data_IF_365508465112
#
_entry.id   IF_365508465112
#
_cell.length_a   1.000
_cell.length_b   1.000
_cell.length_c   1.000
_cell.angle_alpha   90.00
_cell.angle_beta   90.00
_cell.angle_gamma   90.00
#
_symmetry.space_group_name_H-M   'P 1'
#
loop_
_entity.id
_entity.type
_entity.pdbx_description
1 polymer ?
#
# COMPACT_ATOMS: atom_id res chain seq x y z
N UNK A 1 -9.75 5.74 19.55
CA UNK A 1 -9.61 4.73 17.94
C UNK A 1 -7.98 5.14 17.48
N UNK A 2 -6.77 4.22 17.45
CA UNK A 2 -5.83 4.47 16.70
C UNK A 2 -5.99 5.05 15.46
N UNK A 3 -5.01 5.85 14.58
CA UNK A 3 -4.83 6.01 12.94
C UNK A 3 -4.12 4.20 12.68
N UNK A 4 -4.23 4.51 11.51
CA UNK A 4 -3.96 3.45 10.84
C UNK A 4 -3.12 3.63 9.23
N UNK A 5 -2.86 2.76 9.06
CA UNK A 5 -2.09 2.93 8.17
C UNK A 5 -2.59 1.47 6.70
N UNK A 6 -3.50 1.80 5.40
CA UNK A 6 -4.17 0.84 4.78
C UNK A 6 -2.98 0.13 3.61
N UNK A 7 -2.04 -0.55 3.36
CA UNK A 7 -1.64 -1.27 2.41
C UNK A 7 -2.77 -2.24 1.71
N UNK A 8 -2.68 -1.90 0.42
CA UNK A 8 -3.48 -2.27 -0.99
C UNK A 8 -2.80 -2.99 -2.02
N UNK A 9 -3.00 -4.20 -2.38
CA UNK A 9 -2.01 -4.33 -3.72
C UNK A 9 -3.23 -4.43 -4.98
N UNK A 10 -2.69 -3.89 -6.04
CA UNK A 10 -3.73 -4.21 -7.23
C UNK A 10 -3.96 -5.02 -7.37
N UNK A 11 -4.67 -5.07 -8.44
CA UNK A 11 -5.72 -6.87 -8.84
C UNK A 11 -4.52 -6.97 -9.91
N UNK A 12 -4.97 -8.39 -10.26
CA UNK A 12 -4.07 -9.41 -11.15
C UNK A 12 -3.75 -8.33 -12.41
N UNK A 13 -2.53 -8.20 -13.28
CA UNK A 13 -1.88 -7.82 -14.24
C UNK A 13 -1.67 -9.12 -14.88
N UNK A 14 -1.39 -8.96 -16.48
CA UNK A 14 -0.90 -9.60 -17.21
C UNK A 14 0.66 -10.55 -16.57
N UNK A 15 1.31 -10.01 -16.64
CA UNK A 15 2.23 -10.05 -16.02
C UNK A 15 2.81 -10.61 -14.19
N UNK A 16 1.60 -10.20 -13.29
CA UNK A 16 1.39 -11.00 -11.83
C UNK A 16 0.66 -12.32 -12.14
N UNK A 17 -0.23 -13.28 -13.44
CA UNK A 17 -0.86 -13.73 -13.62
C UNK A 17 0.29 -15.09 -14.84
N UNK A 18 1.11 -14.42 -15.51
CA UNK A 18 2.45 -15.06 -16.00
C UNK A 18 3.80 -15.10 -14.81
N UNK A 19 3.30 -14.25 -13.38
CA UNK A 19 4.30 -14.80 -12.08
C UNK A 19 5.84 -14.00 -12.69
N UNK A 20 5.97 -13.12 -13.40
CA UNK A 20 6.30 -12.10 -14.11
C UNK A 20 7.21 -11.00 -12.76
N UNK A 21 8.29 -10.74 -12.50
CA UNK A 21 8.39 -9.84 -11.68
C UNK A 21 8.82 -8.09 -12.57
N UNK A 22 7.38 -7.57 -12.68
CA UNK A 22 7.37 -6.43 -13.01
C UNK A 22 7.38 -5.59 -12.18
N UNK A 23 7.86 -4.06 -12.43
CA UNK A 23 8.14 -2.60 -11.55
C UNK A 23 7.24 -1.68 -12.60
N UNK A 24 8.89 -1.53 -13.66
CA UNK A 24 8.30 0.02 -14.40
C UNK A 24 7.26 -0.37 -16.05
N UNK A 25 7.20 -1.48 -16.37
CA UNK A 25 6.53 -1.93 -17.03
C UNK A 25 5.04 -1.95 -16.55
N UNK A 26 3.93 -0.89 -18.03
CA UNK A 26 2.98 0.05 -17.64
C UNK A 26 1.50 -1.04 -17.95
N UNK A 27 1.85 -2.25 -17.06
CA UNK A 27 0.53 -3.25 -17.37
C UNK A 27 -0.75 -2.48 -16.82
N UNK A 28 -1.96 -1.93 -17.45
CA UNK A 28 -3.35 -2.51 -16.98
C UNK A 28 -3.96 -3.63 -16.16
N UNK A 29 -4.69 -3.57 -15.53
CA UNK A 29 -5.37 -4.48 -15.19
C UNK A 29 -5.99 -5.49 -15.81
N UNK A 30 -5.87 -7.18 -15.11
CA UNK A 30 -7.03 -7.73 -16.45
C UNK A 30 -7.99 -8.12 -16.03
N UNK A 31 -9.32 -8.69 -16.58
CA UNK A 31 -10.65 -8.65 -16.16
C UNK A 31 -11.02 -9.04 -14.99
N UNK A 32 -9.84 -10.01 -14.76
CA UNK A 32 -9.83 -10.54 -13.67
C UNK A 32 -9.41 -10.16 -11.81
N UNK A 33 -8.27 -9.58 -12.27
CA UNK A 33 -7.60 -8.18 -11.42
C UNK A 33 -8.69 -7.03 -10.89
N UNK A 34 -9.32 -7.00 -11.97
CA UNK A 34 -10.76 -5.51 -12.18
C UNK A 34 -11.82 -6.34 -11.26
N UNK A 35 -12.16 -7.38 -11.34
CA UNK A 35 -13.46 -7.80 -10.31
C UNK A 35 -12.76 -8.20 -9.17
N UNK A 36 -11.20 -8.35 -8.60
CA UNK A 36 -10.44 -8.69 -7.46
C UNK A 36 -10.80 -7.39 -6.82
N UNK A 37 -10.19 -6.03 -7.23
CA UNK A 37 -10.78 -5.32 -6.71
C UNK A 37 -12.25 -4.74 -6.43
N UNK A 38 -12.86 -5.02 -6.97
CA UNK A 38 -14.39 -4.75 -6.36
C UNK A 38 -15.07 -5.65 -5.56
N UNK A 39 -14.49 -6.58 -5.35
CA UNK A 39 -14.70 -7.49 -4.13
C UNK A 39 -14.00 -6.87 -2.84
N UNK A 40 -12.71 -6.34 -3.32
CA UNK A 40 -11.83 -5.51 -1.93
C UNK A 40 -13.17 -4.49 -1.82
N UNK A 41 -13.52 -3.61 -2.71
CA UNK A 41 -13.90 -2.14 -2.18
C UNK A 41 -15.27 -2.85 -1.61
N UNK A 42 -16.04 -4.22 -1.90
CA UNK A 42 -17.33 -4.44 -1.51
C UNK A 42 -16.77 -4.63 0.46
N UNK A 43 -15.67 -5.37 0.36
CA UNK A 43 -15.39 -6.07 1.68
C UNK A 43 -14.73 -4.46 3.16
N UNK A 44 -14.28 -3.95 2.54
CA UNK A 44 -13.23 -2.61 3.05
C UNK A 44 -13.79 -1.18 2.68
N UNK A 45 -14.12 -0.62 1.49
CA UNK A 45 -14.36 0.40 1.09
C UNK A 45 -16.27 1.07 1.10
N UNK A 46 -16.98 -0.14 0.88
CA UNK A 46 -18.49 -0.09 0.41
C UNK A 46 -18.96 0.30 2.11
N UNK A 47 -19.98 1.34 1.96
CA UNK A 47 -21.25 1.56 3.04
C UNK A 47 -22.30 0.55 3.10
N UNK A 48 -22.67 0.35 1.66
CA UNK A 48 -23.99 -0.60 1.30
C UNK A 48 -24.04 -1.57 1.88
N UNK A 49 -23.53 -2.42 2.29
CA UNK A 49 -23.83 -4.23 2.24
C UNK A 49 -24.19 -3.97 3.67
N UNK A 50 -25.17 -3.81 4.17
CA UNK A 50 -26.03 -4.45 5.61
C UNK A 50 -27.67 -4.16 5.88
N UNK A 51 -28.27 -4.13 4.76
CA UNK A 51 -29.78 -4.19 4.67
C UNK A 51 -30.26 -5.47 5.60
N UNK A 52 -29.66 -6.46 6.12
CA UNK A 52 -30.43 -7.63 7.02
C UNK A 52 -29.55 -7.94 7.94
N UNK A 53 -29.84 -7.89 9.21
CA UNK A 53 -29.14 -7.95 10.67
C UNK A 53 -27.99 -6.63 10.91
N UNK A 54 -28.46 -6.16 12.13
CA UNK A 54 -27.75 -5.46 12.60
C UNK A 54 -26.71 -5.29 13.41
N UNK A 55 -25.37 -4.41 13.33
CA UNK A 55 -24.17 -5.22 13.63
C UNK A 55 -22.96 -4.95 13.00
N UNK A 56 -22.21 -5.03 12.09
CA UNK A 56 -20.68 -4.19 12.31
C UNK A 56 -20.20 -3.51 11.38
N UNK A 57 -19.71 -2.68 11.83
CA UNK A 57 -18.70 -1.39 11.13
C UNK A 57 -18.10 -2.32 9.84
N UNK A 58 -18.10 -1.17 8.81
CA UNK A 58 -17.50 -1.37 7.89
C UNK A 58 -16.47 -0.72 8.05
N UNK A 59 -15.23 -1.55 7.39
CA UNK A 59 -13.73 -0.05 7.47
C UNK A 59 -14.29 0.90 6.57
N UNK A 60 -14.01 1.95 7.66
CA UNK A 60 -14.48 3.52 7.05
C UNK A 60 -13.39 4.19 6.23
N UNK A 61 -12.45 3.15 5.26
CA UNK A 61 -11.80 3.69 4.37
C UNK A 61 -11.90 5.45 3.82
N UNK A 62 -13.11 5.78 3.62
CA UNK A 62 -13.45 6.89 3.19
C UNK A 62 -13.14 8.18 4.38
N UNK A 63 -14.23 7.59 5.33
CA UNK A 63 -14.37 8.86 6.27
C UNK A 63 -13.66 9.42 6.97
N UNK A 64 -12.29 8.61 7.36
CA UNK A 64 -10.96 9.08 8.12
C UNK A 64 -10.08 9.19 7.29
N UNK A 65 -9.60 8.43 6.05
CA UNK A 65 -8.57 8.81 5.51
C UNK A 65 -8.19 10.31 4.81
N UNK A 66 -7.25 11.21 5.03
CA UNK A 66 -6.78 12.06 4.68
C UNK A 66 -5.61 12.47 3.53
N UNK A 67 -5.15 11.18 3.24
CA UNK A 67 -4.12 11.27 2.92
C UNK A 67 -3.59 9.81 2.08
N UNK A 68 -3.28 9.69 0.62
CA UNK A 68 -3.64 8.12 -0.40
C UNK A 68 -2.35 8.27 -0.77
N UNK A 69 -1.36 7.90 -0.74
CA UNK A 69 -0.60 7.22 -2.21
C UNK A 69 -0.61 6.00 -2.74
N UNK A 70 -0.23 6.78 -3.99
CA UNK A 70 -0.40 5.58 -4.90
C UNK A 70 0.89 5.45 -6.02
N UNK A 71 1.26 4.27 -6.69
CA UNK A 71 2.06 4.32 -7.80
C UNK A 71 2.65 5.42 -8.85
N UNK A 72 2.77 5.50 -9.82
CA UNK A 72 2.97 6.26 -11.36
C UNK A 72 2.00 4.96 -11.55
N UNK A 73 1.75 4.50 -11.95
CA UNK A 73 1.35 2.67 -12.53
C UNK A 73 -0.04 2.74 -12.59
N UNK A 74 -0.65 2.56 -14.19
CA UNK A 74 -1.99 2.51 -14.24
C UNK A 74 -2.56 1.42 -13.69
N UNK A 75 -1.83 0.54 -13.29
CA UNK A 75 -2.43 -0.76 -12.43
C UNK A 75 -2.89 -0.45 -10.79
N UNK A 76 -2.47 0.33 -10.61
CA UNK A 76 -2.40 1.58 -9.16
C UNK A 76 -3.55 2.60 -9.73
N UNK A 77 -3.74 3.23 -10.24
CA UNK A 77 -4.70 4.20 -10.88
C UNK A 77 -6.19 3.33 -10.49
N UNK A 78 -6.11 2.62 -11.60
CA UNK A 78 -7.18 1.67 -11.49
C UNK A 78 -7.84 1.23 -10.53
N UNK A 79 -6.89 0.93 -9.45
CA UNK A 79 -7.25 -0.51 -8.20
C UNK A 79 -7.34 1.23 -7.73
N UNK A 80 -7.28 2.49 -7.72
CA UNK A 80 -7.87 3.57 -6.72
C UNK A 80 -9.12 3.77 -7.26
N UNK A 81 -9.43 3.75 -9.02
CA UNK A 81 -10.30 4.01 -9.17
C UNK A 81 -11.47 3.06 -8.62
N UNK A 82 -11.89 1.61 -8.88
CA UNK A 82 -12.46 0.53 -8.81
C UNK A 82 -13.01 0.83 -7.47
N UNK A 83 -11.76 1.11 -6.31
CA UNK A 83 -11.77 1.09 -4.93
C UNK A 83 -12.49 2.69 -4.49
N UNK A 84 -12.64 3.41 -5.74
CA UNK A 84 -13.40 4.71 -5.35
C UNK A 84 -12.87 5.83 -4.31
N UNK A 85 -11.27 5.65 -4.03
CA UNK A 85 -11.12 6.45 -3.03
C UNK A 85 -10.84 8.13 -3.13
N UNK A 86 -11.63 8.69 -3.98
CA UNK A 86 -11.19 9.60 -4.11
C UNK A 86 -12.83 10.61 -3.89
N UNK A 87 -13.16 11.83 -3.86
CA UNK A 87 -14.57 12.76 -3.64
C UNK A 87 -15.61 13.22 -4.60
N UNK A 88 -16.62 13.03 -4.28
CA UNK A 88 -17.96 13.61 -5.41
C UNK A 88 -17.78 12.51 -6.75
N UNK A 89 -18.19 13.18 -7.00
CA UNK A 89 -18.14 12.32 -8.88
C UNK A 89 -16.89 12.45 -9.50
N UNK A 90 -15.33 12.69 -8.40
CA UNK A 90 -14.29 12.68 -9.49
C UNK A 90 -12.92 12.26 -8.40
N UNK A 91 -12.41 11.82 -8.67
CA UNK A 91 -10.91 11.17 -8.15
C UNK A 91 -9.75 12.23 -8.91
N UNK A 92 -9.08 13.44 -7.61
CA UNK A 92 -7.81 14.27 -7.66
C UNK A 92 -6.88 13.39 -7.77
N UNK A 93 -6.13 13.45 -9.10
CA UNK A 93 -4.26 12.57 -8.62
C UNK A 93 -3.50 13.56 -8.96
N UNK A 94 -2.90 14.23 -8.05
CA UNK A 94 -1.88 14.45 -8.25
C UNK A 94 -0.45 14.41 -8.13
N UNK A 95 0.31 14.38 -9.11
CA UNK A 95 2.03 14.02 -9.35
C UNK A 95 2.82 14.89 -8.84
N UNK A 96 3.49 14.16 -7.47
CA UNK A 96 3.99 15.04 -6.62
C UNK A 96 5.44 15.68 -7.80
N UNK A 97 6.03 14.54 -8.93
CA UNK A 97 6.95 14.45 -9.35
C UNK A 97 7.39 15.50 -10.74
N UNK A 98 5.47 15.45 -11.31
CA UNK A 98 5.27 16.22 -12.07
C UNK A 98 4.99 17.68 -12.25
N UNK A 99 4.03 17.70 -10.62
CA UNK A 99 3.28 19.02 -10.27
C UNK A 99 2.24 18.96 -10.63
N UNK A 100 1.61 18.14 -11.34
CA UNK A 100 0.51 18.28 -12.60
C UNK A 100 -0.90 17.56 -11.43
N UNK A 101 -2.45 17.81 -11.85
CA UNK A 101 -3.36 17.20 -11.22
C UNK A 101 -4.06 16.54 -12.38
N UNK A 102 -4.13 15.19 -12.16
CA UNK A 102 -5.36 14.86 -13.59
C UNK A 102 -6.71 14.39 -12.32
N UNK A 103 -7.67 14.31 -13.06
CA UNK A 103 -9.09 13.71 -12.44
C UNK A 103 -9.23 13.14 -13.84
N UNK A 104 -9.72 11.95 -12.52
CA UNK A 104 -11.05 10.40 -13.33
C UNK A 104 -12.51 10.80 -12.55
N UNK A 105 -13.38 10.92 -13.85
CA UNK A 105 -14.93 11.19 -13.21
C UNK A 105 -15.65 9.62 -12.63
N UNK A 106 -16.40 9.43 -11.65
CA UNK A 106 -17.05 8.05 -11.17
C UNK A 106 -18.36 8.80 -11.31
N UNK A 107 -18.87 7.44 -10.99
CA UNK A 107 -20.29 7.47 -11.25
C UNK A 107 -20.73 8.00 -9.81
N UNK A 108 -22.32 8.95 -9.86
CA UNK A 108 -22.36 8.94 -8.30
C UNK A 108 -22.77 7.85 -7.98
N UNK A 109 -22.87 8.22 -6.61
CA UNK A 109 -23.25 7.71 -5.74
C UNK A 109 -23.82 8.32 -4.00
N UNK A 110 -24.80 7.50 -3.37
CA UNK A 110 -25.51 8.16 -2.78
C UNK A 110 -24.15 7.60 -1.52
N UNK A 111 -23.97 8.64 -0.69
CA UNK A 111 -22.93 8.61 0.85
C UNK A 111 -21.61 9.76 1.11
N UNK A 112 -21.66 9.52 2.21
CA UNK A 112 -20.61 10.77 2.67
C UNK A 112 -19.07 10.49 2.14
N UNK A 113 -18.86 11.60 1.99
CA UNK A 113 -17.75 11.93 0.43
C UNK A 113 -16.13 12.33 1.33
N UNK A 114 -15.19 11.87 1.12
CA UNK A 114 -14.05 12.28 1.87
C UNK A 114 -12.83 13.20 0.79
N UNK A 115 -12.65 14.59 1.48
CA UNK A 115 -12.32 15.73 0.88
C UNK A 115 -10.97 15.54 0.46
N UNK A 116 -9.87 13.97 0.36
CA UNK A 116 -8.54 13.78 -0.01
C UNK A 116 -8.16 13.78 -1.31
N UNK A 117 -7.31 14.70 -2.16
CA UNK A 117 -6.50 14.17 -2.77
C UNK A 117 -5.78 13.10 -3.16
N UNK A 118 -5.45 12.35 -4.06
CA UNK A 118 -4.75 11.07 -4.02
C UNK A 118 -3.30 11.83 -4.82
N UNK A 119 -2.40 11.39 -3.71
CA UNK A 119 -0.41 11.27 -3.98
C UNK A 119 -0.18 10.33 -4.69
N UNK A 120 -0.33 10.50 -6.14
CA UNK A 120 1.07 9.82 -6.66
C UNK A 120 2.19 10.27 -6.72
N UNK A 121 3.10 8.84 -6.40
CA UNK A 121 4.67 9.15 -5.37
C UNK A 121 5.43 7.87 -6.15
N UNK A 122 6.53 8.00 -6.56
CA UNK A 122 7.48 7.60 -6.88
C UNK A 122 8.27 6.53 -5.84
N UNK A 123 7.85 7.14 -4.57
CA UNK A 123 8.60 6.06 -3.57
C UNK A 123 8.13 5.08 -3.30
N UNK A 124 7.01 4.60 -3.43
CA UNK A 124 6.10 3.62 -3.27
C UNK A 124 6.22 2.74 -4.22
N UNK A 125 7.20 2.99 -5.55
CA UNK A 125 7.03 2.03 -6.71
C UNK A 125 7.50 0.66 -6.78
N UNK A 126 7.26 -0.44 -7.02
CA UNK A 126 7.66 -1.53 -6.98
C UNK A 126 9.02 -1.86 -6.82
N UNK A 127 10.03 -2.39 -6.78
CA UNK A 127 11.08 -2.57 -6.75
C UNK A 127 11.86 -2.64 -8.42
N UNK A 128 12.59 -1.63 -8.64
CA UNK A 128 13.30 -2.26 -10.24
C UNK A 128 13.85 -2.71 -10.22
N UNK A 129 13.29 -3.70 -10.66
CA UNK A 129 14.45 -4.65 -11.32
C UNK A 129 15.27 -5.22 -12.44
N UNK A 130 15.10 -3.95 -12.59
CA UNK A 130 16.27 -3.69 -13.72
C UNK A 130 16.57 -4.77 -14.91
N UNK A 131 17.41 -5.65 -14.90
CA UNK A 131 17.90 -6.62 -16.22
C UNK A 131 16.93 -7.95 -15.78
N UNK A 132 16.10 -7.52 -14.23
CA UNK A 132 15.39 -8.86 -14.24
C UNK A 132 13.62 -8.26 -14.61
N UNK A 133 13.28 -7.48 -15.24
CA UNK A 133 11.83 -6.59 -15.43
C UNK A 133 11.55 -7.60 -16.53
N UNK A 134 10.19 -8.33 -16.33
CA UNK A 134 9.11 -9.25 -17.01
C UNK A 134 9.51 -10.42 -16.79
N UNK A 135 10.72 -10.55 -16.11
CA UNK A 135 11.40 -12.32 -16.08
C UNK A 135 10.78 -13.21 -14.79
N UNK A 136 10.84 -14.18 -15.11
CA UNK A 136 9.86 -14.84 -14.21
C UNK A 136 11.31 -15.63 -12.72
N UNK A 137 10.85 -15.86 -11.93
CA UNK A 137 11.65 -16.34 -10.61
C UNK A 137 12.81 -17.36 -11.35
N UNK A 138 12.10 -18.22 -12.23
CA UNK A 138 13.07 -19.23 -12.94
C UNK A 138 13.82 -19.18 -13.82
N UNK A 139 13.17 -17.90 -14.56
CA UNK A 139 14.55 -17.35 -15.75
C UNK A 139 15.82 -16.48 -15.13
N UNK A 140 15.12 -15.96 -13.70
CA UNK A 140 15.91 -15.07 -13.35
C UNK A 140 17.18 -15.80 -12.97
N UNK A 141 16.63 -16.83 -11.76
CA UNK A 141 17.96 -18.13 -11.42
C UNK A 141 18.51 -18.68 -12.64
N UNK A 142 18.16 -19.12 -13.62
CA UNK A 142 18.88 -19.97 -14.53
C UNK A 142 19.84 -18.52 -15.09
N UNK A 143 19.36 -17.33 -15.61
CA UNK A 143 20.50 -16.64 -16.42
C UNK A 143 21.63 -16.07 -15.36
N UNK A 144 21.35 -15.87 -13.90
CA UNK A 144 22.15 -16.26 -12.82
C UNK A 144 23.30 -16.95 -12.86
N UNK A 145 22.84 -18.50 -13.22
CA UNK A 145 23.44 -19.67 -12.84
C UNK A 145 24.30 -19.54 -14.11
N UNK A 146 23.97 -18.94 -15.37
CA UNK A 146 24.83 -19.05 -16.48
C UNK A 146 25.50 -18.01 -17.14
N UNK A 147 25.52 -16.85 -16.01
CA UNK A 147 26.76 -16.26 -15.34
C UNK A 147 27.98 -16.52 -14.13
N UNK A 148 27.43 -17.60 -14.29
CA UNK A 148 28.23 -18.60 -12.71
C UNK A 148 28.07 -17.52 -11.59
N UNK A 149 26.83 -16.68 -11.50
CA UNK A 149 26.37 -16.47 -9.77
C UNK A 149 25.54 -16.99 -8.99
N UNK A 150 25.59 -16.76 -7.54
CA UNK A 150 24.90 -17.78 -7.06
C UNK A 150 25.45 -18.98 -6.39
N UNK A 151 26.44 -19.59 -5.82
CA UNK A 151 27.46 -20.25 -5.81
C UNK A 151 27.50 -20.92 -4.57
N UNK A 152 27.36 -19.53 -3.26
CA UNK A 152 27.56 -19.62 -2.24
C UNK A 152 26.16 -19.74 -1.85
N UNK A 153 25.28 -19.57 -2.18
CA UNK A 153 23.91 -19.69 -1.67
C UNK A 153 22.27 -19.11 -2.99
N UNK A 154 21.40 -19.18 -2.90
CA UNK A 154 20.18 -19.03 -3.56
C UNK A 154 20.10 -17.37 -3.43
N UNK A 155 19.99 -16.70 -4.92
CA UNK A 155 19.74 -15.00 -4.62
C UNK A 155 19.01 -14.66 -3.89
N UNK A 156 18.69 -14.08 -2.77
CA UNK A 156 17.25 -12.87 -2.40
C UNK A 156 17.36 -11.63 -2.91
N UNK A 157 16.08 -11.08 -3.30
CA UNK A 157 16.53 -9.50 -3.61
C UNK A 157 16.72 -8.68 -2.43
N UNK A 158 15.90 -9.30 -1.62
CA UNK A 158 16.25 -8.51 -0.29
C UNK A 158 17.25 -8.22 0.15
N UNK A 159 18.52 -9.28 -0.19
CA UNK A 159 19.93 -9.04 -0.04
C UNK A 159 20.88 -8.57 -0.64
N UNK A 160 20.89 -9.03 -2.00
CA UNK A 160 21.46 -8.47 -3.32
C UNK A 160 20.84 -7.46 -4.25
N UNK A 161 19.61 -7.24 -4.01
CA UNK A 161 18.65 -6.30 -5.04
C UNK A 161 18.73 -7.01 -6.78
N UNK A 162 18.70 -6.08 -7.39
CA UNK A 162 18.75 -6.59 -9.31
C UNK A 162 20.08 -5.64 -9.37
N UNK A 163 20.66 -6.62 -10.19
CA UNK A 163 20.98 -5.76 -11.72
C UNK A 163 20.93 -4.52 -12.28
N UNK A 164 21.36 -3.65 -12.50
CA UNK A 164 20.82 -2.49 -13.54
C UNK A 164 19.29 -1.92 -12.80
N UNK A 165 19.08 -2.50 -11.58
CA UNK A 165 18.39 -1.66 -11.13
C UNK A 165 18.26 -1.33 -9.81
N UNK A 166 17.71 -1.49 -8.53
CA UNK A 166 17.77 -1.09 -7.02
C UNK A 166 18.82 -1.84 -6.50
N UNK A 167 19.43 -1.39 -5.41
CA UNK A 167 20.06 -2.19 -4.16
C UNK A 167 18.45 -2.16 -2.73
N UNK A 168 18.82 -2.70 -2.15
CA UNK A 168 18.33 -3.08 -0.73
C UNK A 168 18.38 -2.07 -0.07
N UNK A 169 19.33 -1.03 0.15
CA UNK A 169 19.13 0.29 0.63
C UNK A 169 18.38 1.21 -0.37
N UNK A 170 18.43 1.05 -1.35
CA UNK A 170 17.76 2.50 -1.92
C UNK A 170 16.24 2.27 -1.61
N UNK A 171 15.56 0.87 -2.04
CA UNK A 171 14.65 0.90 -1.58
C UNK A 171 14.24 1.21 -0.03
N UNK A 172 15.36 0.65 0.87
CA UNK A 172 14.75 1.25 2.36
C UNK A 172 14.84 2.66 2.77
N UNK A 173 15.94 3.70 2.02
CA UNK A 173 15.83 4.85 2.20
C UNK A 173 14.52 5.70 1.19
N UNK A 174 14.39 5.45 0.25
CA UNK A 174 13.01 5.56 -0.03
C UNK A 174 11.79 5.38 0.47
N UNK A 175 11.33 4.28 1.45
CA UNK A 175 10.20 4.00 1.89
C UNK A 175 10.48 3.99 3.30
N UNK A 176 11.05 4.83 3.66
CA UNK A 176 11.54 5.02 5.12
C UNK A 176 11.76 6.72 4.91
N UNK A 177 12.30 7.45 3.95
CA UNK A 177 11.74 8.92 4.15
C UNK A 177 9.63 8.89 3.87
N UNK A 178 9.38 8.20 2.46
CA UNK A 178 7.80 8.15 2.60
C UNK A 178 7.31 7.98 4.28
N UNK A 179 7.87 7.13 4.58
CA UNK A 179 7.18 6.44 5.90
C UNK A 179 7.23 7.88 7.18
N UNK A 180 8.73 8.24 7.25
CA UNK A 180 8.82 9.66 7.94
C UNK A 180 7.63 10.84 7.67
N UNK A 181 6.92 10.94 6.35
CA UNK A 181 6.20 11.70 6.05
C UNK A 181 4.89 11.03 6.31
N UNK A 182 4.18 9.95 5.86
CA UNK A 182 3.46 9.49 6.90
C UNK A 182 2.72 9.68 8.34
N UNK A 183 4.87 9.69 9.16
CA UNK A 183 4.33 9.48 10.80
C UNK A 183 3.82 11.03 10.88
N UNK A 184 4.27 11.95 10.67
CA UNK A 184 4.40 13.47 10.54
C UNK A 184 2.96 13.90 10.21
N UNK A 185 2.24 13.28 9.01
CA UNK A 185 0.53 13.45 8.73
C UNK A 185 -0.09 12.61 9.95
N UNK A 186 0.24 11.54 10.61
CA UNK A 186 -0.23 11.12 11.62
C UNK A 186 0.00 11.83 12.93
N UNK A 187 1.14 12.33 13.58
CA UNK A 187 1.62 12.82 14.47
C UNK A 187 0.42 14.59 14.59
N UNK A 188 0.43 14.85 13.62
CA UNK A 188 -0.66 16.01 13.32
C UNK A 188 -2.10 15.83 13.83
N UNK A 189 -2.60 14.77 14.24
CA UNK A 189 -3.74 14.91 14.94
C UNK A 189 -3.60 14.02 16.70
N UNK A 190 -2.24 13.86 17.48
CA UNK A 190 -2.03 13.50 18.57
C UNK A 190 -1.43 14.27 19.11
N UNK A 191 -1.54 14.25 20.52
CA UNK A 191 -1.24 14.46 21.58
C UNK A 191 -0.08 14.09 22.93
N UNK A 192 0.96 14.65 23.05
CA UNK A 192 1.91 14.32 23.89
C UNK A 192 1.36 14.14 25.32
N UNK A 193 1.28 12.73 25.89
CA UNK A 193 1.01 12.12 27.08
C UNK A 193 2.26 12.05 28.46
N UNK A 194 1.96 12.55 29.40
CA UNK A 194 3.06 12.30 30.30
C UNK A 194 3.78 11.09 30.80
N UNK A 195 4.87 10.56 30.42
CA UNK A 195 5.79 9.82 29.97
C UNK A 195 6.36 9.52 28.75
N UNK A 196 6.07 10.49 27.63
CA UNK A 196 6.45 10.78 26.39
C UNK A 196 5.23 9.88 25.36
N UNK A 197 4.50 9.53 25.51
CA UNK A 197 3.69 8.85 24.98
C UNK A 197 3.15 9.65 23.62
N UNK A 198 2.62 9.18 22.63
CA UNK A 198 1.85 10.06 21.91
C UNK A 198 0.69 9.16 21.07
N UNK A 199 -0.23 9.81 21.77
CA UNK A 199 -1.52 9.23 21.71
C UNK A 199 -2.71 10.28 20.97
N UNK A 200 -3.50 9.14 20.25
CA UNK A 200 -4.78 10.21 19.19
C UNK A 200 -5.32 11.31 19.85
N UNK A 201 -5.63 12.44 19.93
CA UNK A 201 -6.34 13.09 20.85
C UNK A 201 -7.69 12.81 21.07
N UNK A 202 -8.22 13.24 22.27
CA UNK A 202 -9.90 12.14 22.10
C UNK A 202 -10.98 12.92 21.57
N UNK A 203 -10.96 14.13 21.11
CA UNK A 203 -11.41 15.08 20.53
C UNK A 203 -11.71 15.11 18.58
N UNK A 204 -10.29 14.64 17.90
CA UNK A 204 -9.97 14.64 16.82
C UNK A 204 -10.14 13.27 16.12
N UNK A 205 -11.00 12.78 15.05
CA UNK A 205 -10.84 11.45 14.36
C UNK A 205 -9.45 11.29 13.83
N UNK A 206 -9.21 9.79 14.22
CA UNK A 206 -7.78 9.29 13.70
C UNK A 206 -7.73 9.25 12.30
N UNK A 207 -7.05 9.86 11.62
CA UNK A 207 -6.15 10.09 10.79
C UNK A 207 -6.18 8.89 9.79
N UNK A 208 -6.85 7.90 9.36
CA UNK A 208 -5.79 6.69 8.54
C UNK A 208 -4.77 7.37 7.23
N UNK A 209 -3.79 6.25 6.18
CA UNK A 209 -3.28 6.22 5.46
C UNK A 209 -3.66 5.38 4.74
N UNK A 210 -3.90 5.47 3.35
CA UNK A 210 -4.01 4.54 2.06
C UNK A 210 -2.99 4.30 1.00
N UNK A 211 -2.06 3.50 0.88
CA UNK A 211 -0.42 3.17 -0.05
C UNK A 211 -1.65 2.12 -0.81
N UNK A 212 -1.20 2.50 -2.01
CA UNK A 212 -2.24 1.87 -3.19
C UNK A 212 -0.67 1.28 -3.92
N UNK A 213 -0.02 -0.12 -4.03
CA UNK A 213 1.03 -0.08 -4.85
C UNK A 213 1.19 -1.78 -4.84
N UNK A 214 2.49 -2.46 -5.28
CA UNK A 214 2.83 -3.41 -5.95
C UNK A 214 3.25 -4.32 -4.93
N UNK A 215 3.39 -5.77 -4.55
CA UNK A 215 4.01 -7.03 -3.70
C UNK A 215 4.84 -6.46 -2.44
N UNK A 216 6.26 -6.50 -3.30
CA UNK A 216 7.57 -6.45 -2.66
C UNK A 216 7.72 -5.15 -2.16
N UNK A 217 7.30 -4.07 -2.77
CA UNK A 217 7.23 -2.39 -2.06
C UNK A 217 6.39 -2.36 -1.10
N UNK A 218 4.73 -2.85 -1.05
CA UNK A 218 4.33 -2.71 0.35
C UNK A 218 4.81 -4.06 1.44
N UNK A 219 5.80 -4.75 1.09
CA UNK A 219 6.07 -5.91 1.97
C UNK A 219 7.26 -5.40 2.40
N UNK A 220 7.80 -4.51 2.21
CA UNK A 220 8.95 -3.64 2.49
C UNK A 220 8.45 -2.74 3.13
N UNK A 221 7.67 -2.15 3.08
CA UNK A 221 7.02 -0.77 3.50
C UNK A 221 6.61 -1.24 4.76
N UNK A 222 5.92 -2.20 4.94
CA UNK A 222 5.08 -3.29 6.72
C UNK A 222 6.56 -3.54 7.28
N UNK A 223 7.70 -3.92 6.60
CA UNK A 223 8.95 -4.08 7.56
C UNK A 223 9.50 -3.08 8.17
N UNK A 224 9.81 -2.05 7.21
CA UNK A 224 10.68 -0.77 7.43
C UNK A 224 9.68 0.13 8.54
N UNK A 225 8.23 -0.09 8.13
CA UNK A 225 7.24 0.55 9.27
C UNK A 225 7.36 0.00 10.72
N UNK A 226 8.10 -1.07 11.02
CA UNK A 226 7.94 -1.88 12.10
C UNK A 226 9.56 -1.67 12.78
N UNK A 227 10.30 -1.03 11.89
CA UNK A 227 11.62 -0.90 12.00
C UNK A 227 12.64 -1.64 11.50
N UNK A 228 12.10 -2.59 11.21
CA UNK A 228 13.01 -4.37 10.80
C UNK A 228 13.75 -3.89 9.04
N UNK A 229 15.17 -4.21 9.63
CA UNK A 229 15.78 -4.50 8.13
C UNK A 229 14.77 -5.31 6.85
N UNK A 230 14.97 -4.62 5.77
CA UNK A 230 15.01 -5.49 4.43
C UNK A 230 15.49 -7.26 4.71
N UNK A 231 16.27 -7.38 5.21
CA UNK A 231 17.70 -8.42 5.63
C UNK A 231 17.00 -9.20 7.04
N UNK A 232 15.66 -9.05 7.87
CA UNK A 232 15.08 -9.47 8.96
C UNK A 232 14.86 -11.32 9.13
N UNK A 233 14.85 -11.57 7.61
CA UNK A 233 14.33 -12.78 7.50
C UNK A 233 12.63 -13.03 7.28
N UNK A 234 12.27 -11.97 7.66
CA UNK A 234 10.79 -12.35 7.76
C UNK A 234 10.54 -12.55 6.29
N UNK A 235 9.24 -12.84 5.88
CA UNK A 235 8.57 -13.14 4.39
C UNK A 235 7.16 -12.70 5.06
N UNK A 236 6.47 -11.67 4.42
CA UNK A 236 5.46 -10.91 4.01
C UNK A 236 4.79 -11.23 2.90
N UNK A 237 3.67 -12.21 2.38
CA UNK A 237 3.75 -12.84 1.21
C UNK A 237 1.77 -10.93 1.43
N UNK A 238 1.67 -11.05 0.47
CA UNK A 238 0.88 -10.14 -0.71
C UNK A 238 0.48 -10.16 -1.77
N UNK A 239 -1.09 -10.83 -1.60
CA UNK A 239 -1.65 -11.29 -2.92
C UNK A 239 -2.53 -10.42 -3.59
N UNK A 240 -2.76 -10.31 -4.97
CA UNK A 240 -3.26 -9.48 -5.43
C UNK A 240 -4.57 -8.77 -5.59
N UNK A 241 -4.66 -7.72 -5.05
CA UNK A 241 -6.11 -7.28 -4.42
C UNK A 241 -6.30 -7.28 -2.80
N UNK A 242 -5.19 -7.46 -2.21
CA UNK A 242 -5.03 -7.62 -1.15
C UNK A 242 -4.93 -6.56 -0.12
N UNK A 243 -5.71 -6.74 1.28
CA UNK A 243 -5.36 -5.71 1.89
C UNK A 243 -4.97 -6.00 3.60
N UNK A 244 -3.68 -5.04 4.10
CA UNK A 244 -2.80 -5.47 5.27
C UNK A 244 -3.54 -4.28 5.79
N UNK A 245 -2.75 -4.16 7.19
CA UNK A 245 -3.25 -2.86 8.27
C UNK A 245 -2.05 -3.08 8.76
N UNK A 246 -1.16 -2.02 9.22
CA UNK A 246 -0.61 -1.42 9.90
C UNK A 246 -1.06 -0.22 10.82
N UNK A 247 -0.79 0.20 12.36
CA UNK A 247 -0.79 0.72 13.11
C UNK A 247 0.54 0.75 14.29
N UNK A 248 -0.43 0.48 15.58
CA UNK A 248 0.74 1.43 16.66
C UNK A 248 0.13 0.06 17.74
N UNK A 249 1.04 -0.52 18.47
CA UNK A 249 0.76 -1.06 20.10
C UNK A 249 0.58 0.11 21.30
N UNK A 250 -0.56 -0.62 22.02
CA UNK A 250 -1.29 0.94 22.86
C UNK A 250 -1.50 2.08 22.44
N UNK A 251 -1.60 2.11 20.97
CA UNK A 251 -2.49 2.92 20.18
C UNK A 251 -1.22 4.98 20.46
N UNK A 252 0.35 3.78 20.74
CA UNK A 252 1.34 4.65 21.06
C UNK A 252 2.44 5.16 19.68
N UNK A 253 1.89 6.06 18.92
CA UNK A 253 2.89 6.64 17.87
C UNK A 253 4.39 6.59 17.33
N UNK A 254 4.71 6.20 19.15
CA UNK A 254 6.25 5.73 19.16
C UNK A 254 6.21 4.05 18.68
N UNK A 255 5.42 3.38 18.78
CA UNK A 255 5.71 1.63 18.94
C UNK A 255 4.67 1.32 17.26
N UNK A 256 5.22 1.89 15.92
CA UNK A 256 4.71 1.41 15.30
C UNK A 256 4.77 -0.74 14.66
N UNK A 257 3.35 -0.86 14.58
CA UNK A 257 3.18 -2.37 14.60
C UNK A 257 2.26 -2.59 13.15
N UNK A 258 2.37 -4.03 12.74
CA UNK A 258 1.35 -4.95 11.98
C UNK A 258 0.46 -5.19 12.39
N UNK A 259 -0.73 -4.99 12.49
CA UNK A 259 -2.30 -5.56 12.71
C UNK A 259 -2.63 -6.89 12.41
N UNK A 260 -2.21 -8.37 12.95
CA UNK A 260 -2.11 -9.42 12.14
C UNK A 260 -4.00 -9.75 12.41
N UNK A 261 -4.58 -9.09 13.62
CA UNK A 261 -6.37 -9.78 13.38
C UNK A 261 -7.01 -8.42 14.42
N UNK A 262 -7.84 -8.20 14.10
CA UNK A 262 -8.68 -7.09 14.53
C UNK A 262 -10.21 -7.84 15.67
N UNK A 263 -10.21 -6.85 16.66
CA UNK A 263 -11.35 -7.32 17.17
C UNK A 263 -12.21 -6.70 16.68
N UNK A 264 -13.82 -7.67 16.36
CA UNK A 264 -14.93 -6.81 15.87
C UNK A 264 -15.22 -5.87 16.48
N UNK A 265 -15.79 -4.49 16.14
CA UNK A 265 -15.97 -3.81 16.80
C UNK A 265 -17.69 -3.86 16.90
N UNK A 266 -18.18 -4.54 17.58
CA UNK A 266 -19.28 -5.19 18.34
C UNK A 266 -19.90 -3.56 19.15
N UNK A 267 -20.66 -2.29 18.33
CA UNK A 267 -21.75 -1.45 18.95
C UNK A 267 -22.29 -1.78 20.05
#
# INVERSE_FOLDING_TARGET
MSSRVFLIRHGETEGTRGMEHISTTDHKLSTAGEKQVEVTREQYASAAHFRRHRTRETWKLKENSNTRYITPRRRDRQTCEILRLGVHQHQHFYDRTTKQTTTTAIPPVTGEIAEATIQITPSLAEWDYGEYEGLTSDQICEKRRQRGLDKDGPWSIWESGCPGGETPQQVTDRLDELIGEMREVLKSTTASWPGGRMVPHVTEEPRDIVCVGSGLSLSALAMRWTGLSLKCGVRLLFETAGVAVLGFEDEDLNQPAIILGRRPVAR
#
